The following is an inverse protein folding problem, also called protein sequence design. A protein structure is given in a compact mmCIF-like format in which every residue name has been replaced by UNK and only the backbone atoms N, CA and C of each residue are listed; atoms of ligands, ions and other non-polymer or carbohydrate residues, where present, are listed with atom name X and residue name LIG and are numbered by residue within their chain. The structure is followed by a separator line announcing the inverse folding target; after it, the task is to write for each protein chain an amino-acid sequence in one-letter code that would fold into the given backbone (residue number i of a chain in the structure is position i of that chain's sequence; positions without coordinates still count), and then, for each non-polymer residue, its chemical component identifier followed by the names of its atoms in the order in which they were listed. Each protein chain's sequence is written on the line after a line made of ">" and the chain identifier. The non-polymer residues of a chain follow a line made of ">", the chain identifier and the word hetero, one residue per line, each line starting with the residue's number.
data_IF_581963254721
#
_entry.id   IF_581963254721
#
_cell.length_a   1.000
_cell.length_b   1.000
_cell.length_c   1.000
_cell.angle_alpha   90.00
_cell.angle_beta   90.00
_cell.angle_gamma   90.00
#
_symmetry.space_group_name_H-M   'P 1'
#
loop_
_entity.id
_entity.type
_entity.pdbx_description
1 polymer ?
#
# COMPACT_ATOMS: atom_id res chain seq x y z
N UNK A 1 11.00 28.54 -18.39
CA UNK A 1 10.00 27.31 -19.27
C UNK A 1 9.66 26.27 -18.45
N UNK A 2 8.43 26.72 -18.01
CA UNK A 2 7.66 25.76 -17.27
C UNK A 2 6.60 24.83 -18.00
N UNK A 3 7.29 23.89 -18.13
CA UNK A 3 6.31 22.22 -18.48
C UNK A 3 5.57 22.47 -17.47
N UNK A 4 4.14 23.26 -17.74
CA UNK A 4 2.95 22.46 -17.62
C UNK A 4 2.92 20.88 -17.72
N UNK A 5 3.27 19.91 -16.63
CA UNK A 5 2.80 18.23 -16.87
C UNK A 5 1.36 18.13 -16.51
N UNK A 6 0.91 18.53 -17.81
CA UNK A 6 -0.54 18.08 -18.06
C UNK A 6 -0.66 16.41 -18.03
N UNK A 7 -0.48 15.92 -16.43
CA UNK A 7 -0.68 14.47 -16.82
C UNK A 7 -2.35 14.50 -16.55
N UNK A 8 -2.85 14.10 -17.69
CA UNK A 8 -4.25 13.96 -18.07
C UNK A 8 -5.34 13.14 -17.12
N UNK A 9 -5.37 13.68 -15.84
CA UNK A 9 -6.77 12.88 -15.29
C UNK A 9 -6.98 11.04 -15.14
N UNK A 10 -6.64 10.07 -14.62
CA UNK A 10 -6.71 8.98 -15.32
C UNK A 10 -8.42 8.79 -15.04
N UNK A 11 -9.25 8.67 -16.07
CA UNK A 11 -10.30 7.91 -16.09
C UNK A 11 -10.64 6.55 -15.11
N UNK A 12 -11.89 6.83 -14.82
CA UNK A 12 -12.48 5.71 -13.94
C UNK A 12 -12.49 4.49 -15.41
N UNK A 13 -12.46 4.27 -16.26
CA UNK A 13 -12.24 3.14 -17.13
C UNK A 13 -10.66 2.62 -16.74
N UNK A 14 -9.50 3.31 -16.76
CA UNK A 14 -8.06 3.27 -17.04
C UNK A 14 -8.01 2.64 -15.66
N UNK A 15 -8.47 2.88 -14.19
CA UNK A 15 -8.23 2.53 -13.36
C UNK A 15 -8.76 1.01 -13.21
N UNK A 16 -9.97 0.80 -13.60
CA UNK A 16 -10.95 -0.80 -14.04
C UNK A 16 -9.51 -1.29 -14.56
N UNK A 17 -9.17 -1.08 -15.86
CA UNK A 17 -7.80 -1.52 -16.67
C UNK A 17 -6.63 -1.93 -15.54
N UNK A 18 -6.37 -0.95 -14.56
CA UNK A 18 -5.38 -1.12 -14.38
C UNK A 18 -5.76 -2.21 -12.70
N UNK A 19 -6.80 -2.35 -12.34
CA UNK A 19 -7.67 -3.08 -11.34
C UNK A 19 -7.58 -4.89 -12.15
N UNK A 20 -8.01 -4.68 -13.18
CA UNK A 20 -8.22 -5.73 -14.07
C UNK A 20 -7.12 -6.30 -14.37
N UNK A 21 -5.83 -5.79 -15.03
CA UNK A 21 -4.45 -6.68 -15.09
C UNK A 21 -3.81 -6.71 -13.68
N UNK A 22 -4.13 -6.00 -12.71
CA UNK A 22 -3.63 -6.06 -11.17
C UNK A 22 -3.54 -7.87 -10.93
N UNK A 23 -2.66 -8.18 -9.99
CA UNK A 23 -2.31 -9.42 -9.34
C UNK A 23 -2.66 -9.78 -8.09
N UNK A 24 -3.05 -10.66 -7.54
CA UNK A 24 -3.52 -11.08 -6.17
C UNK A 24 -2.17 -11.01 -5.40
N UNK A 25 -2.21 -11.00 -4.10
CA UNK A 25 -1.05 -11.34 -3.11
C UNK A 25 -0.53 -12.10 -3.05
N UNK A 26 -0.87 -13.67 -3.68
CA UNK A 26 -0.42 -14.75 -3.72
C UNK A 26 0.30 -14.84 -4.94
N UNK A 27 0.38 -14.55 -6.13
CA UNK A 27 0.78 -13.86 -7.38
C UNK A 27 1.82 -13.22 -7.39
N UNK A 28 1.43 -12.05 -6.35
CA UNK A 28 2.41 -11.12 -5.90
C UNK A 28 3.83 -11.99 -4.76
N UNK A 29 3.52 -12.81 -4.52
CA UNK A 29 4.57 -13.78 -3.85
C UNK A 29 5.14 -14.71 -4.26
N UNK A 30 4.67 -15.27 -5.48
CA UNK A 30 5.46 -15.85 -6.88
C UNK A 30 6.06 -15.10 -7.31
N UNK A 31 5.96 -14.11 -8.14
CA UNK A 31 6.78 -12.94 -8.69
C UNK A 31 7.80 -12.97 -7.69
N UNK A 32 7.33 -12.20 -6.60
CA UNK A 32 9.00 -11.93 -5.86
C UNK A 32 9.81 -13.58 -5.88
N UNK A 33 9.35 -14.31 -5.95
CA UNK A 33 10.60 -15.67 -5.51
C UNK A 33 10.46 -15.86 -6.62
N UNK A 34 10.19 -15.54 -7.99
CA UNK A 34 10.65 -15.71 -9.40
C UNK A 34 11.79 -14.76 -9.68
N UNK A 35 11.70 -13.08 -8.75
CA UNK A 35 12.58 -11.85 -8.88
C UNK A 35 13.46 -12.32 -8.22
N UNK A 36 13.08 -12.94 -6.72
CA UNK A 36 14.64 -13.85 -5.72
C UNK A 36 15.47 -14.30 -6.69
N UNK A 37 15.11 -15.19 -7.55
CA UNK A 37 15.91 -16.58 -8.18
C UNK A 37 16.23 -15.78 -8.79
N UNK A 38 16.04 -14.96 -10.02
CA UNK A 38 16.16 -14.61 -11.69
C UNK A 38 16.76 -12.98 -11.76
N UNK A 39 17.07 -12.41 -10.50
CA UNK A 39 17.69 -10.91 -10.57
C UNK A 39 19.19 -10.86 -10.34
N UNK A 40 19.41 -10.26 -11.37
CA UNK A 40 21.06 -10.47 -11.81
C UNK A 40 21.55 -9.27 -10.88
N UNK A 41 20.84 -8.54 -10.13
CA UNK A 41 21.33 -7.23 -9.01
C UNK A 41 21.57 -7.81 -7.71
N UNK A 42 22.50 -7.82 -7.40
CA UNK A 42 23.16 -8.69 -5.87
C UNK A 42 21.83 -8.38 -4.91
N UNK A 43 22.30 -6.30 -4.88
CA UNK A 43 21.49 -5.45 -4.09
C UNK A 43 19.91 -5.97 -3.97
N UNK A 44 19.13 -6.12 -5.11
CA UNK A 44 18.23 -6.24 -5.19
C UNK A 44 17.81 -7.74 -4.21
N UNK A 45 18.23 -8.59 -4.74
CA UNK A 45 18.06 -10.06 -4.21
C UNK A 45 18.34 -9.73 -2.79
N UNK A 46 19.31 -8.55 -2.04
CA UNK A 46 19.28 -9.09 -0.62
C UNK A 46 18.23 -8.32 0.11
N UNK A 47 17.70 -6.98 -0.60
CA UNK A 47 16.64 -6.65 -0.77
C UNK A 47 14.73 -7.37 -0.55
N UNK A 48 14.94 -8.50 -1.39
CA UNK A 48 13.64 -9.03 -1.90
C UNK A 48 13.97 -10.25 -0.71
N UNK A 49 15.11 -10.55 -0.58
CA UNK A 49 15.30 -11.86 0.74
C UNK A 49 14.34 -11.70 2.15
N UNK A 50 15.18 -10.18 2.26
CA UNK A 50 15.08 -9.53 3.39
C UNK A 50 13.47 -9.21 3.70
N UNK A 51 12.84 -8.98 2.67
CA UNK A 51 11.73 -8.56 2.48
C UNK A 51 11.00 -9.70 2.40
N UNK A 52 11.25 -10.96 2.05
CA UNK A 52 10.30 -12.22 2.15
C UNK A 52 10.18 -12.38 3.82
N UNK A 53 11.05 -12.40 4.51
CA UNK A 53 11.44 -12.40 5.83
C UNK A 53 10.13 -11.46 6.53
N UNK A 54 10.40 -10.06 6.23
CA UNK A 54 9.76 -9.17 6.81
C UNK A 54 7.69 -9.68 6.67
N UNK A 55 7.76 -9.93 5.42
CA UNK A 55 6.70 -10.33 5.24
C UNK A 55 6.01 -11.78 6.03
N UNK A 56 6.80 -12.61 5.70
CA UNK A 56 6.45 -14.05 6.76
C UNK A 56 6.81 -13.44 7.90
N UNK A 57 6.68 -12.41 8.81
CA UNK A 57 6.30 -11.95 10.05
C UNK A 57 5.57 -11.20 10.27
N UNK A 58 5.16 -10.42 9.76
CA UNK A 58 3.79 -10.00 9.26
C UNK A 58 2.44 -10.96 9.07
N UNK A 59 2.58 -11.91 8.48
CA UNK A 59 1.50 -12.79 8.21
C UNK A 59 1.29 -13.78 9.41
N UNK A 60 2.76 -14.09 10.39
CA UNK A 60 2.60 -15.22 11.12
C UNK A 60 1.53 -13.77 12.10
N UNK A 61 1.73 -13.03 12.36
CA UNK A 61 2.20 -11.77 14.08
C UNK A 61 0.74 -10.70 13.71
N UNK A 62 0.50 -10.94 12.90
CA UNK A 62 -0.98 -9.60 12.82
C UNK A 62 -2.21 -10.29 12.64
N UNK A 63 -2.59 -9.72 13.60
CA UNK A 63 -4.32 -10.23 13.63
C UNK A 63 -5.33 -8.90 12.75
N UNK A 64 -6.12 -8.90 12.72
CA UNK A 64 -7.35 -7.32 12.53
C UNK A 64 -8.00 -7.85 13.83
N UNK A 65 -7.89 -6.20 14.02
CA UNK A 65 -8.99 -6.24 15.36
C UNK A 65 -9.75 -6.26 14.83
N UNK A 66 -11.14 -6.65 15.97
CA UNK A 66 -12.43 -6.62 16.20
C UNK A 66 -12.65 -4.99 15.62
N UNK A 67 -12.48 -4.26 16.12
CA UNK A 67 -12.79 -2.63 16.06
C UNK A 67 -12.92 -2.76 14.36
N UNK A 68 -11.63 -2.68 13.86
CA UNK A 68 -11.31 -3.16 12.57
C UNK A 68 -12.51 -3.75 11.49
N UNK A 69 -12.82 -5.26 11.82
CA UNK A 69 -13.17 -5.82 11.20
C UNK A 69 -15.21 -5.38 10.89
N UNK A 70 -15.55 -4.76 12.66
CA UNK A 70 -16.51 -3.95 12.22
C UNK A 70 -16.96 -3.01 11.53
N UNK A 71 -16.11 -2.23 10.99
CA UNK A 71 -16.31 -1.04 10.18
C UNK A 71 -16.45 -1.49 8.96
N UNK A 72 -15.63 -2.65 8.42
CA UNK A 72 -15.29 -3.32 7.44
C UNK A 72 -16.80 -4.30 6.73
N UNK A 73 -17.43 -4.78 8.39
CA UNK A 73 -18.90 -4.97 7.78
C UNK A 73 -20.42 -4.18 7.75
N UNK A 74 -19.87 -2.52 7.98
CA UNK A 74 -20.77 -1.55 7.56
C UNK A 74 -20.51 -1.13 6.41
N UNK A 75 -19.48 -1.55 5.74
CA UNK A 75 -19.82 -1.02 4.62
C UNK A 75 -20.39 -2.02 2.98
N UNK A 76 -21.80 -0.77 2.66
CA UNK A 76 -22.43 -1.35 2.00
C UNK A 76 -22.51 -1.77 0.36
N UNK A 77 -21.46 -1.45 -0.15
CA UNK A 77 -20.94 -1.73 -1.29
C UNK A 77 -19.20 -2.24 -1.31
N UNK A 78 -19.32 -3.38 -2.32
CA UNK A 78 -17.93 -3.64 -2.54
C UNK A 78 -16.75 -2.57 -2.40
N UNK A 79 -15.68 -2.44 -2.48
CA UNK A 79 -14.51 -1.76 -2.04
C UNK A 79 -13.11 -2.33 -3.04
N UNK A 80 -12.88 -1.54 -3.63
CA UNK A 80 -11.26 -2.41 -4.18
C UNK A 80 -10.69 -1.28 -3.93
N UNK A 81 -9.22 -1.92 -3.75
CA UNK A 81 -7.92 -1.55 -3.73
C UNK A 81 -7.16 -1.98 -4.43
N UNK A 82 -6.34 -0.82 -5.63
CA UNK A 82 -5.18 -0.88 -6.21
C UNK A 82 -4.41 -0.61 -5.68
N UNK A 83 -3.10 -1.23 -5.66
CA UNK A 83 -2.01 -1.03 -5.01
C UNK A 83 -0.64 -0.97 -5.46
N UNK A 84 -0.23 -0.29 -5.71
CA UNK A 84 0.89 0.12 -6.46
C UNK A 84 2.32 -0.34 -5.39
N UNK A 85 3.03 -1.30 -5.93
CA UNK A 85 4.18 -2.03 -4.60
C UNK A 85 5.60 -2.31 -5.92
N UNK A 86 6.52 -2.50 -5.06
CA UNK A 86 7.50 -3.52 -5.74
C UNK A 86 7.77 -3.97 -4.73
N UNK A 87 8.79 -5.44 -5.29
CA UNK A 87 9.26 -6.61 -4.23
C UNK A 87 10.60 -6.24 -3.76
N UNK A 88 11.39 -5.10 -3.73
CA UNK A 88 12.60 -4.74 -3.27
C UNK A 88 11.68 -2.90 -2.29
N UNK A 89 10.79 -2.99 -2.47
CA UNK A 89 10.40 -1.96 -1.01
C UNK A 89 10.46 -2.75 -0.21
N UNK A 90 10.65 -2.19 0.84
CA UNK A 90 10.99 -2.00 2.49
C UNK A 90 9.70 -1.92 3.37
N UNK A 91 9.11 -0.82 2.83
CA UNK A 91 7.58 -0.39 3.34
C UNK A 91 6.37 -1.64 2.96
N UNK A 92 6.80 -2.17 1.66
CA UNK A 92 5.25 -2.47 1.06
C UNK A 92 5.64 -3.71 2.10
N UNK A 93 6.85 -4.79 2.43
CA UNK A 93 6.97 -5.62 3.28
C UNK A 93 6.60 -6.02 4.37
N UNK A 94 6.33 -4.72 4.64
CA UNK A 94 5.70 -4.43 6.22
C UNK A 94 4.00 -4.36 6.18
N UNK A 95 3.47 -3.78 5.02
CA UNK A 95 2.49 -3.11 4.53
C UNK A 95 1.25 -4.33 3.68
N UNK A 96 1.83 -4.88 2.59
CA UNK A 96 1.00 -5.58 1.93
C UNK A 96 0.66 -7.00 2.78
N UNK A 97 1.23 -7.69 3.34
CA UNK A 97 0.22 -8.94 4.45
C UNK A 97 -0.69 -8.37 4.74
N UNK A 98 -0.48 -7.30 5.37
CA UNK A 98 -1.81 -6.54 6.90
C UNK A 98 -2.51 -6.38 5.83
N UNK A 99 -2.76 -5.44 4.63
CA UNK A 99 -3.83 -5.22 3.75
C UNK A 99 -4.41 -6.48 3.28
N UNK A 100 -3.61 -7.66 2.99
CA UNK A 100 -4.04 -8.89 2.57
C UNK A 100 -5.17 -9.14 3.52
N UNK A 101 -4.57 -9.50 4.98
CA UNK A 101 -4.65 -10.04 6.14
C UNK A 101 -6.59 -9.31 6.31
N UNK A 102 -6.36 -7.91 5.81
CA UNK A 102 -7.91 -7.21 5.93
C UNK A 102 -8.41 -7.82 4.68
N UNK A 103 -8.20 -7.77 4.01
CA UNK A 103 -9.23 -8.54 2.44
C UNK A 103 -9.51 -9.65 2.62
N UNK A 104 -8.62 -10.55 2.95
CA UNK A 104 -8.96 -11.97 3.44
C UNK A 104 -10.16 -12.17 4.35
N UNK A 105 -10.12 -11.08 5.55
CA UNK A 105 -11.03 -11.43 6.63
C UNK A 105 -12.65 -10.83 5.87
N UNK A 106 -12.45 -9.57 4.58
CA UNK A 106 -13.66 -9.12 4.46
C UNK A 106 -15.15 -9.85 4.51
N UNK A 107 -15.19 -10.96 3.78
CA UNK A 107 -16.17 -11.23 3.23
C UNK A 107 -16.43 -10.91 1.91
N UNK A 108 -15.19 -10.83 1.49
CA UNK A 108 -15.59 -9.92 -0.07
C UNK A 108 -15.59 -8.70 -0.20
N UNK A 109 -16.18 -8.12 0.74
CA UNK A 109 -16.75 -6.68 0.80
C UNK A 109 -15.46 -5.75 0.41
N UNK A 110 -14.17 -6.10 0.39
CA UNK A 110 -13.01 -5.80 -0.30
C UNK A 110 -12.17 -6.28 -1.01
N UNK A 111 -11.62 -6.45 -2.33
CA UNK A 111 -10.50 -6.71 -2.59
C UNK A 111 -9.72 -6.08 -3.46
N UNK A 112 -8.14 -6.51 -3.22
CA UNK A 112 -7.45 -5.84 -3.19
C UNK A 112 -6.41 -6.93 -4.56
N UNK A 113 -6.15 -5.88 -5.41
CA UNK A 113 -5.18 -5.97 -6.81
C UNK A 113 -3.97 -5.13 -6.49
N UNK A 114 -2.74 -5.70 -6.84
CA UNK A 114 -1.51 -5.75 -7.07
C UNK A 114 -1.06 -4.75 -8.50
N UNK A 115 -0.73 -4.25 -8.49
CA UNK A 115 0.60 -3.41 -9.67
C UNK A 115 2.07 -2.88 -9.53
N UNK A 116 2.81 -3.48 -10.61
CA UNK A 116 4.14 -2.71 -10.13
C UNK A 116 4.27 -1.23 -10.44
N UNK A 117 4.97 -0.29 -9.55
CA UNK A 117 5.31 0.67 -9.72
C UNK A 117 6.10 1.47 -10.74
N UNK A 118 7.17 0.33 -11.20
CA UNK A 118 8.23 0.28 -12.52
C UNK A 118 7.29 0.08 -13.55
N UNK A 119 6.52 -0.32 -13.65
CA UNK A 119 5.38 -1.07 -14.93
C UNK A 119 4.25 -0.17 -15.15
N UNK A 120 3.81 0.90 -14.12
CA UNK A 120 2.57 1.76 -14.04
C UNK A 120 3.31 3.10 -13.66
N UNK A 121 4.26 3.85 -14.65
CA UNK A 121 4.34 5.08 -14.05
C UNK A 121 3.80 5.93 -14.25
N UNK A 122 2.82 6.07 -15.31
CA UNK A 122 1.63 6.89 -15.49
C UNK A 122 0.90 6.93 -14.38
N UNK A 123 0.36 6.06 -13.64
CA UNK A 123 -0.67 5.69 -12.50
C UNK A 123 -0.14 6.28 -11.47
N UNK A 124 1.34 5.86 -11.30
CA UNK A 124 2.36 6.50 -10.24
C UNK A 124 2.59 7.86 -9.98
N UNK A 125 2.72 8.54 -10.81
CA UNK A 125 2.57 10.12 -11.20
C UNK A 125 1.63 10.72 -11.19
N UNK A 126 0.46 10.06 -11.07
CA UNK A 126 -0.85 10.77 -10.37
C UNK A 126 -0.51 11.10 -8.18
N UNK A 127 0.28 10.04 -7.98
CA UNK A 127 0.20 9.78 -6.48
C UNK A 127 1.58 10.03 -6.12
N UNK A 128 2.14 10.94 -6.42
CA UNK A 128 3.67 11.61 -6.00
C UNK A 128 3.67 11.80 -4.35
N UNK A 129 4.31 11.39 -3.37
CA UNK A 129 4.34 11.80 -2.05
C UNK A 129 5.82 12.53 -1.60
N UNK A 130 5.28 14.45 -1.49
CA UNK A 130 6.43 15.30 -2.03
C UNK A 130 7.55 15.23 -2.91
N UNK A 131 6.72 15.15 -3.95
CA UNK A 131 7.00 14.90 -5.55
C UNK A 131 7.83 13.15 -5.65
N UNK A 132 7.84 12.33 -4.67
CA UNK A 132 8.76 11.57 -4.97
C UNK A 132 7.76 9.98 -5.58
N UNK A 133 8.02 9.25 -6.34
CA UNK A 133 7.13 7.92 -6.25
C UNK A 133 7.65 6.91 -5.38
N UNK A 134 6.72 7.17 -4.29
CA UNK A 134 7.10 6.18 -3.13
C UNK A 134 5.78 5.55 -3.08
N UNK A 135 6.03 3.70 -2.65
CA UNK A 135 5.16 2.71 -2.29
C UNK A 135 5.64 2.22 -1.47
N UNK A 136 4.52 1.41 -0.61
CA UNK A 136 3.27 1.34 -1.54
C UNK A 136 1.95 2.07 -1.61
N UNK A 137 1.02 2.50 -2.49
CA UNK A 137 0.39 3.54 -2.46
C UNK A 137 -0.90 2.81 -2.60
N UNK A 138 -2.18 3.05 -1.51
CA UNK A 138 -2.95 2.13 -2.04
C UNK A 138 -4.12 3.58 -2.79
N UNK A 139 -5.10 3.07 -3.34
CA UNK A 139 -5.62 3.58 -4.61
C UNK A 139 -7.13 2.99 -3.74
N UNK A 140 -8.23 3.35 -3.35
CA UNK A 140 -9.45 3.06 -2.82
C UNK A 140 -10.56 3.48 -3.91
N UNK A 141 -11.54 2.64 -4.39
CA UNK A 141 -12.20 2.78 -5.44
C UNK A 141 -13.39 2.19 -4.94
N UNK A 142 -14.97 2.88 -5.34
CA UNK A 142 -16.35 2.36 -5.53
C UNK A 142 -16.11 1.07 -6.24
N UNK A 143 -17.08 0.83 -6.51
CA UNK A 143 -18.34 0.00 -7.33
C UNK A 143 -17.71 0.08 -8.88
N UNK A 144 -17.84 1.58 -9.15
CA UNK A 144 -17.96 2.32 -10.39
C UNK A 144 -16.45 2.71 -10.69
N UNK A 145 -15.27 2.22 -10.25
CA UNK A 145 -13.76 2.69 -10.15
C UNK A 145 -13.63 3.98 -10.13
N UNK A 146 -14.51 4.87 -9.38
CA UNK A 146 -14.23 6.31 -8.92
C UNK A 146 -13.35 6.21 -7.80
N UNK A 147 -12.56 7.19 -7.61
CA UNK A 147 -11.42 6.97 -6.43
C UNK A 147 -11.93 7.23 -5.23
N UNK A 148 -11.93 7.03 -3.96
CA UNK A 148 -12.64 7.46 -2.74
C UNK A 148 -11.97 7.59 -1.80
N UNK A 149 -10.51 7.23 -1.96
CA UNK A 149 -9.53 7.47 -0.87
C UNK A 149 -8.12 6.67 -1.36
N UNK A 150 -6.97 7.89 -0.90
CA UNK A 150 -5.32 7.38 -1.04
C UNK A 150 -4.97 7.11 0.55
N UNK A 151 -4.21 6.13 0.18
CA UNK A 151 -3.04 5.78 1.80
C UNK A 151 -1.49 5.45 0.95
N UNK A 152 -0.93 5.93 2.02
CA UNK A 152 0.46 5.50 1.84
C UNK A 152 1.60 6.92 1.34
N UNK A 153 2.41 6.68 1.47
CA UNK A 153 3.30 5.26 1.26
C UNK A 153 3.59 4.02 2.52
N UNK A 154 3.01 4.84 3.69
CA UNK A 154 3.29 4.68 5.02
C UNK A 154 2.70 5.33 5.91
N UNK A 155 2.40 4.72 7.46
CA UNK A 155 1.93 5.52 8.33
C UNK A 155 2.04 6.68 8.74
N UNK A 156 1.23 7.88 8.63
CA UNK A 156 2.18 9.30 8.61
C UNK A 156 2.72 9.22 10.32
N UNK A 157 2.61 9.01 11.45
CA UNK A 157 3.85 8.58 11.93
C UNK A 157 5.10 8.03 11.42
N UNK A 158 5.51 6.80 10.87
CA UNK A 158 6.36 6.04 9.93
C UNK A 158 6.80 7.47 8.91
N UNK A 159 6.04 8.23 8.30
CA UNK A 159 6.56 9.26 7.82
C UNK A 159 7.30 9.94 8.28
N UNK A 160 7.00 10.69 9.47
CA UNK A 160 7.91 11.77 10.36
C UNK A 160 8.92 11.22 10.79
N UNK A 161 8.93 9.42 11.74
CA UNK A 161 9.55 9.01 11.66
C UNK A 161 11.18 9.25 10.62
N UNK A 162 10.84 8.75 9.89
CA UNK A 162 11.54 8.63 8.55
C UNK A 162 12.76 10.09 7.93
N UNK A 163 11.14 11.43 8.29
CA UNK A 163 11.79 12.91 8.24
C UNK A 163 12.75 13.41 9.42
N UNK A 164 12.85 12.86 10.43
CA UNK A 164 13.48 13.04 11.92
C UNK A 164 14.30 11.99 11.64
N UNK A 165 15.03 11.04 11.56
CA UNK A 165 15.88 10.25 11.30
C UNK A 165 17.14 10.59 10.25
N UNK A 166 16.97 11.19 8.68
CA UNK A 166 17.07 11.34 7.94
C UNK A 166 17.39 12.55 8.09
N UNK A 167 17.18 13.72 8.65
CA UNK A 167 17.57 15.12 9.42
C UNK A 167 18.73 15.18 10.31
N UNK A 168 19.04 14.05 10.77
CA UNK A 168 19.83 13.57 12.07
C UNK A 168 21.48 12.53 11.11
N UNK A 169 22.40 13.43 11.35
CA UNK A 169 23.71 12.49 10.60
C UNK A 169 23.82 11.66 11.32
N UNK A 170 23.91 11.54 12.37
CA UNK A 170 23.65 9.95 13.90
C UNK A 170 23.12 8.63 13.32
N UNK A 171 22.00 9.03 12.84
CA UNK A 171 20.77 8.32 12.09
C UNK A 171 20.55 7.92 10.81
N UNK A 172 20.80 9.05 9.95
CA UNK A 172 20.48 9.28 8.56
C UNK A 172 20.98 8.20 7.40
N UNK A 173 22.28 7.44 8.07
CA UNK A 173 23.08 6.24 7.30
C UNK A 173 22.18 5.01 7.27
N UNK A 174 21.21 4.76 8.69
CA UNK A 174 21.33 3.80 9.42
C UNK A 174 19.30 3.82 9.56
N UNK A 175 19.13 4.54 9.14
CA UNK A 175 17.76 5.12 9.26
C UNK A 175 16.47 3.81 8.85
N UNK A 176 16.85 3.49 8.12
CA UNK A 176 15.96 1.70 7.42
C UNK A 176 15.86 0.52 8.94
N UNK A 177 17.42 0.63 9.36
CA UNK A 177 16.98 -0.48 10.32
C UNK A 177 16.15 -0.14 11.37
N UNK A 178 16.00 1.44 11.81
CA UNK A 178 15.12 2.23 13.14
C UNK A 178 13.97 2.04 12.63
N UNK A 179 13.48 2.18 11.22
CA UNK A 179 12.25 2.02 10.64
C UNK A 179 11.91 0.63 10.69
N UNK A 180 12.13 0.12 10.32
CA UNK A 180 12.08 -1.65 10.72
C UNK A 180 11.50 -2.16 12.08
N UNK A 181 12.66 -1.26 12.98
CA UNK A 181 12.63 -1.85 14.27
C UNK A 181 11.02 -0.89 15.06
N UNK A 182 11.08 0.21 14.75
CA UNK A 182 9.31 0.49 14.76
C UNK A 182 8.49 -0.03 14.08
N UNK A 183 8.64 -0.56 13.05
CA UNK A 183 7.36 -1.66 12.06
C UNK A 183 7.54 -3.16 13.27
N UNK A 184 8.39 -3.33 13.86
CA UNK A 184 8.24 -4.62 14.51
C UNK A 184 8.02 -4.09 16.24
N UNK A 185 7.95 -3.25 16.39
CA UNK A 185 6.73 -2.68 17.99
C UNK A 185 5.58 -2.21 17.41
N UNK A 186 5.46 -1.46 16.22
CA UNK A 186 4.25 -1.02 16.09
C UNK A 186 2.79 -2.29 15.81
N UNK A 187 3.74 -3.08 15.10
CA UNK A 187 2.92 -4.64 14.90
C UNK A 187 1.29 -4.08 13.91
N UNK A 188 1.78 -3.25 13.23
CA UNK A 188 0.39 -2.56 11.95
C UNK A 188 -0.52 -1.94 13.10
N UNK A 189 -0.56 -1.33 14.35
CA UNK A 189 -1.79 -1.01 15.00
C UNK A 189 -1.74 0.47 13.88
N UNK A 190 -0.86 1.60 14.17
CA UNK A 190 -0.94 2.25 12.99
C UNK A 190 -1.39 2.54 11.44
N UNK A 191 -1.01 1.57 11.03
CA UNK A 191 -1.87 1.12 9.56
C UNK A 191 -2.84 0.65 9.94
N UNK A 192 -3.35 0.20 11.47
CA UNK A 192 -4.93 -0.10 11.46
C UNK A 192 -5.62 0.86 11.76
N UNK A 193 -5.41 1.69 12.13
CA UNK A 193 -6.19 2.81 12.63
C UNK A 193 -6.09 3.77 11.30
N UNK A 194 -5.24 3.94 10.14
CA UNK A 194 -4.86 5.04 9.37
C UNK A 194 -6.44 4.50 8.32
N UNK A 195 -6.20 3.11 8.04
CA UNK A 195 -6.79 1.78 7.13
C UNK A 195 -8.84 1.97 7.82
N UNK A 196 -8.94 1.79 9.12
CA UNK A 196 -10.39 2.60 9.64
C UNK A 196 -10.78 3.27 9.44
N UNK A 197 -9.57 4.60 9.59
CA UNK A 197 -10.47 5.99 8.67
C UNK A 197 -10.25 6.10 7.27
N UNK A 198 -9.83 5.57 6.60
CA UNK A 198 -9.88 5.40 5.33
C UNK A 198 -11.51 4.61 4.81
N UNK A 199 -11.62 3.86 5.16
CA UNK A 199 -12.90 3.16 5.25
C UNK A 199 -14.30 3.92 5.45
N UNK A 200 -14.14 4.95 6.77
CA UNK A 200 -14.64 5.84 7.07
C UNK A 200 -15.00 6.89 6.14
N UNK A 201 -14.29 7.28 6.17
CA UNK A 201 -14.20 8.49 4.82
C UNK A 201 -15.28 8.03 3.70
N UNK A 202 -14.90 7.29 3.00
CA UNK A 202 -15.31 6.61 1.82
C UNK A 202 -16.97 6.61 1.98
N UNK A 203 -17.23 6.04 3.35
CA UNK A 203 -18.69 5.41 3.82
C UNK A 203 -19.67 6.75 4.01
N UNK A 204 -18.71 8.01 4.34
CA UNK A 204 -19.27 9.38 4.46
C UNK A 204 -20.05 9.85 3.38
N UNK A 205 -18.96 9.66 2.09
CA UNK A 205 -18.60 9.93 0.75
C UNK A 205 -19.95 9.25 0.07
N UNK A 206 -20.15 8.40 0.23
CA UNK A 206 -20.99 7.57 0.02
C UNK A 206 -22.83 7.65 0.10
N UNK A 207 -23.23 8.19 1.13
CA UNK A 207 -23.88 9.22 2.15
C UNK A 207 -24.35 10.02 0.94
N UNK A 208 -23.48 11.04 1.12
CA UNK A 208 -23.84 12.60 0.46
C UNK A 208 -24.09 12.44 -1.06
N UNK A 209 -23.56 11.51 -1.88
CA UNK A 209 -23.93 11.37 -3.06
C UNK A 209 -25.60 10.78 -3.38
N UNK A 210 -26.12 10.33 -2.45
CA UNK A 210 -27.29 9.97 -2.28
C UNK A 210 -28.54 10.40 -1.80
N UNK A 211 -28.07 11.63 -1.15
CA UNK A 211 -28.74 13.26 -0.75
C UNK A 211 -29.21 14.34 -1.46
#
# INVERSE_FOLDING_TARGET
>A
MTTENNLSSITNLEYKAYFQKGINYYEYKEHMADDLAANSDVKIKEYISLNQHRMHRVEKTYVVSNKLMKEVQLLKNKTYWLVLTEHWCGDASQILPALHKIEAESEGKIVMKLVYRDQNLELMDQYLTNNGRSIPKLIQLDSNYNVTGIWGPRPEFAQNLVKVLKSDPTTADTYANQLHLWYAKDRQKSLEIEISELLAQSALLQIGALS
#
